data_IF_112010865509
#
_entry.id   IF_112010865509
#
_cell.length_a   1.000
_cell.length_b   1.000
_cell.length_c   1.000
_cell.angle_alpha   90.00
_cell.angle_beta   90.00
_cell.angle_gamma   90.00
#
_symmetry.space_group_name_H-M   'P 1'
#
loop_
_entity.id
_entity.type
_entity.pdbx_description
1 polymer ?
#
# COMPACT_ATOMS: atom_id res chain seq x y z
N UNK A 1 9.06 7.79 -59.97
CA UNK A 1 7.49 8.04 -60.13
C UNK A 1 7.47 9.11 -58.53
N UNK A 2 7.53 10.73 -59.08
CA UNK A 2 7.52 11.25 -57.76
C UNK A 2 6.31 11.34 -56.73
N UNK A 3 4.86 10.88 -57.40
CA UNK A 3 3.45 11.31 -56.80
C UNK A 3 3.24 9.43 -55.77
N UNK A 4 4.03 8.46 -56.82
CA UNK A 4 3.62 7.50 -55.32
C UNK A 4 4.43 7.27 -54.18
N UNK A 5 5.88 8.29 -54.33
CA UNK A 5 6.85 8.70 -53.39
C UNK A 5 6.05 9.10 -52.12
N UNK A 6 5.47 10.33 -52.46
CA UNK A 6 4.37 11.20 -52.05
C UNK A 6 3.45 10.86 -51.17
N UNK A 7 2.67 9.87 -51.95
CA UNK A 7 1.24 9.28 -51.46
C UNK A 7 1.77 8.21 -50.15
N UNK A 8 2.67 7.38 -50.80
CA UNK A 8 3.38 6.88 -49.26
C UNK A 8 3.74 7.50 -48.08
N UNK A 9 4.59 8.43 -48.48
CA UNK A 9 4.73 9.29 -47.51
C UNK A 9 3.82 9.91 -46.56
N UNK A 10 2.66 10.22 -47.48
CA UNK A 10 1.24 11.12 -46.91
C UNK A 10 0.46 9.73 -45.95
N UNK A 11 0.75 8.68 -46.53
CA UNK A 11 0.24 7.46 -45.46
C UNK A 11 0.66 7.19 -44.17
N UNK A 12 1.98 6.87 -44.32
CA UNK A 12 3.00 6.51 -43.14
C UNK A 12 2.79 7.58 -42.21
N UNK A 13 2.85 8.84 -42.62
CA UNK A 13 2.89 10.11 -41.52
C UNK A 13 1.37 9.95 -40.81
N UNK A 14 0.07 9.78 -41.46
CA UNK A 14 -0.80 9.74 -41.31
C UNK A 14 -1.26 7.96 -40.36
N UNK A 15 -0.68 7.28 -40.44
CA UNK A 15 -0.65 6.21 -39.80
C UNK A 15 0.23 5.94 -38.36
N UNK A 16 1.22 7.33 -38.46
CA UNK A 16 1.91 7.60 -37.23
C UNK A 16 1.51 8.40 -36.47
N UNK A 17 0.96 9.31 -37.30
CA UNK A 17 -0.18 10.52 -36.17
C UNK A 17 -1.38 10.00 -35.48
N UNK A 18 -1.84 9.11 -36.20
CA UNK A 18 -3.24 8.25 -35.63
C UNK A 18 -2.89 6.84 -34.48
N UNK A 19 -1.52 6.42 -34.53
CA UNK A 19 -1.34 5.73 -33.69
C UNK A 19 -0.82 6.23 -32.39
N UNK A 20 -0.41 7.80 -32.74
CA UNK A 20 0.12 8.61 -31.67
C UNK A 20 -1.16 8.83 -30.38
N UNK A 21 -2.06 9.45 -31.87
CA UNK A 21 -3.51 9.77 -30.79
C UNK A 21 -4.35 8.41 -30.27
N UNK A 22 -4.10 7.55 -30.72
CA UNK A 22 -4.69 6.43 -29.97
C UNK A 22 -4.08 6.16 -28.86
N UNK A 23 -2.57 6.00 -29.14
CA UNK A 23 -1.97 5.48 -27.99
C UNK A 23 -2.11 6.92 -26.49
N UNK A 24 -2.19 8.51 -27.02
CA UNK A 24 -2.58 9.34 -26.33
C UNK A 24 -3.67 9.18 -25.41
N UNK A 25 -5.15 8.96 -26.82
CA UNK A 25 -6.12 8.59 -25.89
C UNK A 25 -6.54 7.26 -24.58
N UNK A 26 -6.01 6.30 -25.15
CA UNK A 26 -5.42 5.16 -24.00
C UNK A 26 -5.02 5.85 -22.72
N UNK A 27 -4.16 6.47 -22.79
CA UNK A 27 -3.47 6.89 -21.66
C UNK A 27 -4.43 7.54 -21.48
N UNK A 28 -5.11 8.66 -21.39
CA UNK A 28 -5.83 9.98 -20.82
C UNK A 28 -6.97 8.67 -20.63
N UNK A 29 -7.60 7.82 -20.89
CA UNK A 29 -8.72 7.26 -20.41
C UNK A 29 -8.24 6.18 -18.81
N UNK A 30 -6.86 5.66 -19.58
CA UNK A 30 -6.71 4.53 -17.89
C UNK A 30 -6.48 5.61 -16.41
N UNK A 31 -5.36 7.37 -17.18
CA UNK A 31 -5.80 8.33 -16.02
C UNK A 31 -7.24 8.57 -15.43
N UNK A 32 -7.94 8.92 -16.68
CA UNK A 32 -9.49 9.39 -15.94
C UNK A 32 -10.12 7.77 -15.15
N UNK A 33 -10.06 6.69 -15.79
CA UNK A 33 -10.82 5.40 -15.08
C UNK A 33 -9.58 3.90 -14.69
N UNK A 34 -9.56 4.48 -13.99
CA UNK A 34 -8.28 3.35 -13.12
C UNK A 34 -9.36 2.27 -12.61
N UNK A 35 -8.35 1.51 -13.42
CA UNK A 35 -9.61 -0.25 -13.40
C UNK A 35 -8.50 -1.19 -12.49
N UNK A 36 -7.26 -0.86 -11.98
CA UNK A 36 -6.47 -1.42 -10.74
C UNK A 36 -7.21 -1.39 -9.66
N UNK A 37 -7.28 -2.58 -8.72
CA UNK A 37 -7.67 -2.39 -7.53
C UNK A 37 -6.49 -2.65 -6.13
N UNK A 38 -6.32 -1.73 -5.58
CA UNK A 38 -5.52 -1.61 -3.98
C UNK A 38 -6.39 -2.37 -3.28
N UNK A 39 -5.61 -3.77 -2.69
CA UNK A 39 -6.29 -4.30 -1.27
C UNK A 39 -5.27 -4.17 0.16
N UNK A 40 -6.00 -3.28 1.41
CA UNK A 40 -5.29 -3.64 2.56
C UNK A 40 -5.47 -4.43 3.26
N UNK A 41 -4.39 -4.92 3.62
CA UNK A 41 -4.99 -6.20 5.10
C UNK A 41 -3.97 -5.23 6.59
N UNK A 42 -4.90 -4.62 7.26
CA UNK A 42 -4.40 -4.12 8.38
C UNK A 42 -4.83 -5.27 9.64
N UNK A 43 -3.98 -5.27 11.20
CA UNK A 43 -4.34 -5.44 12.02
C UNK A 43 -2.88 -5.89 12.76
N UNK A 44 -3.65 -6.62 13.96
CA UNK A 44 -2.16 -7.34 14.62
C UNK A 44 -0.93 -8.19 14.16
N UNK A 45 0.49 -8.00 14.55
CA UNK A 45 1.28 -8.92 14.19
C UNK A 45 0.86 -10.61 15.03
N UNK A 46 1.27 -11.89 14.20
CA UNK A 46 -0.05 -12.47 14.80
C UNK A 46 -1.24 -13.19 14.19
N UNK A 47 -1.98 -11.87 13.65
CA UNK A 47 -3.39 -11.71 12.99
C UNK A 47 -3.98 -13.02 12.13
N UNK A 48 -2.62 -13.55 11.42
CA UNK A 48 -2.84 -14.16 10.36
C UNK A 48 -2.74 -13.82 8.80
N UNK A 49 -2.14 -12.33 8.47
CA UNK A 49 -2.90 -11.64 7.59
C UNK A 49 -1.77 -12.11 6.36
N UNK A 50 -0.46 -12.41 6.72
CA UNK A 50 0.47 -13.69 5.66
C UNK A 50 -0.25 -14.62 5.04
N UNK A 51 -0.77 -15.18 5.81
CA UNK A 51 -1.40 -16.38 5.62
C UNK A 51 -2.36 -16.38 4.78
N UNK A 52 -3.23 -15.29 4.73
CA UNK A 52 -4.54 -14.76 4.28
C UNK A 52 -3.88 -14.41 3.13
N UNK A 53 -3.61 -13.55 2.83
CA UNK A 53 -3.08 -12.47 1.22
C UNK A 53 -2.66 -14.02 0.74
N UNK A 54 -1.55 -14.94 1.13
CA UNK A 54 -1.06 -16.15 0.55
C UNK A 54 -2.23 -17.09 0.10
N UNK A 55 -3.37 -17.43 0.72
CA UNK A 55 -4.24 -17.89 0.23
C UNK A 55 -4.97 -17.53 -0.96
N UNK A 56 -5.63 -15.85 -0.24
CA UNK A 56 -6.22 -15.54 -1.81
C UNK A 56 -4.91 -15.47 -2.68
N UNK A 57 -3.84 -14.98 -2.87
CA UNK A 57 -2.80 -14.76 -3.87
C UNK A 57 -2.79 -16.38 -4.74
N UNK A 58 -3.32 -17.11 -4.14
CA UNK A 58 -3.54 -18.72 -4.64
C UNK A 58 -4.70 -18.90 -5.50
N UNK A 59 -5.68 -18.47 -5.13
CA UNK A 59 -7.14 -18.71 -5.55
C UNK A 59 -8.15 -17.85 -6.46
N UNK A 60 -7.62 -16.17 -6.13
CA UNK A 60 -8.14 -15.17 -6.92
C UNK A 60 -7.23 -14.88 -7.86
N UNK A 61 -6.21 -15.20 -8.78
CA UNK A 61 -4.90 -14.53 -9.11
C UNK A 61 -5.49 -15.02 -10.47
N UNK A 62 -5.32 -16.66 -10.29
CA UNK A 62 -6.07 -17.26 -11.34
C UNK A 62 -7.40 -17.11 -12.39
N UNK A 63 -8.23 -16.80 -11.46
CA UNK A 63 -9.62 -16.62 -11.78
C UNK A 63 -10.30 -15.22 -12.71
N UNK A 64 -9.45 -14.06 -12.02
CA UNK A 64 -10.24 -12.98 -11.93
C UNK A 64 -9.27 -12.08 -12.86
N UNK A 65 -7.80 -12.24 -12.49
CA UNK A 65 -6.96 -10.65 -13.55
C UNK A 65 -6.02 -11.54 -14.00
N UNK A 66 -6.54 -11.29 -15.40
CA UNK A 66 -5.41 -11.28 -16.73
C UNK A 66 -4.12 -10.47 -16.03
N UNK A 67 -3.96 -9.66 -14.82
CA UNK A 67 -2.79 -8.93 -15.06
C UNK A 67 -1.79 -9.38 -14.09
N UNK A 68 -0.73 -8.82 -14.11
CA UNK A 68 0.36 -9.78 -12.64
C UNK A 68 -0.39 -9.04 -11.21
N UNK A 69 0.00 -9.80 -10.51
CA UNK A 69 -0.49 -9.98 -9.01
C UNK A 69 0.96 -9.04 -8.39
N UNK A 70 0.72 -8.19 -7.45
CA UNK A 70 1.98 -7.66 -6.39
C UNK A 70 1.70 -7.54 -5.00
N UNK A 71 2.59 -8.48 -4.04
CA UNK A 71 2.29 -8.38 -2.89
C UNK A 71 3.25 -7.04 -2.08
N UNK A 72 3.04 -6.59 -1.13
CA UNK A 72 3.62 -5.01 -0.83
C UNK A 72 3.46 -5.38 0.66
N UNK A 73 4.82 -5.00 1.01
CA UNK A 73 5.03 -4.63 2.78
C UNK A 73 4.93 -3.08 3.01
N UNK A 74 4.58 -2.52 4.05
CA UNK A 74 4.53 -0.78 3.80
C UNK A 74 5.38 -0.32 3.34
N UNK A 75 6.68 -0.28 3.47
CA UNK A 75 8.03 0.50 3.16
C UNK A 75 8.64 -0.21 2.37
N UNK A 76 8.44 -1.45 1.65
CA UNK A 76 9.30 -2.43 1.40
C UNK A 76 8.91 -3.45 0.21
N UNK A 77 9.39 -3.54 -0.99
CA UNK A 77 8.75 -4.37 -2.22
C UNK A 77 9.50 -6.13 -1.85
N UNK A 78 10.60 -5.88 -0.69
CA UNK A 78 11.41 -6.63 -0.67
C UNK A 78 11.95 -6.51 1.16
N UNK A 79 11.50 -8.14 1.44
CA UNK A 79 12.04 -8.00 3.15
C UNK A 79 12.63 -9.23 2.97
N UNK A 80 14.38 -8.87 2.84
CA UNK A 80 15.10 -9.44 2.62
C UNK A 80 16.43 -9.48 4.14
N UNK A 81 15.68 -8.62 4.79
CA UNK A 81 16.27 -8.32 6.00
C UNK A 81 15.50 -9.49 7.34
N UNK A 82 16.25 -10.27 8.06
CA UNK A 82 15.71 -11.11 9.38
C UNK A 82 15.65 -9.38 10.30
N UNK A 83 14.46 -9.52 10.16
CA UNK A 83 14.01 -8.40 11.50
C UNK A 83 14.14 -8.49 12.82
N UNK A 84 15.36 -8.01 13.52
CA UNK A 84 15.54 -7.58 14.32
C UNK A 84 14.39 -8.03 15.52
N UNK A 85 13.51 -8.10 16.53
CA UNK A 85 12.70 -7.51 17.35
C UNK A 85 12.18 -6.35 17.21
N UNK A 86 11.43 -5.89 16.80
CA UNK A 86 11.46 -4.14 16.78
C UNK A 86 11.01 -3.61 17.80
N UNK A 87 10.48 -4.46 18.70
CA UNK A 87 10.30 -3.37 20.29
C UNK A 87 11.42 -3.40 21.16
N UNK A 88 12.50 -4.65 20.68
CA UNK A 88 13.67 -4.41 22.02
C UNK A 88 14.21 -2.88 21.69
N UNK A 89 14.35 -2.42 20.89
CA UNK A 89 15.27 -0.89 20.61
C UNK A 89 14.24 0.13 21.37
N UNK A 90 14.81 0.63 21.76
CA UNK A 90 14.39 1.92 22.79
C UNK A 90 14.30 2.89 21.81
N UNK A 91 13.05 3.94 21.41
CA UNK A 91 12.33 5.17 20.86
C UNK A 91 13.57 5.92 20.95
N UNK A 92 13.10 6.70 20.06
CA UNK A 92 13.55 8.23 19.43
C UNK A 92 13.35 9.19 20.58
N UNK A 93 13.85 9.88 20.89
CA UNK A 93 13.62 11.44 21.49
C UNK A 93 12.49 11.93 20.39
N UNK A 94 11.86 12.92 21.10
CA UNK A 94 10.72 13.71 20.55
C UNK A 94 10.94 14.52 18.98
N UNK A 95 11.80 15.04 18.84
CA UNK A 95 12.07 15.51 17.67
C UNK A 95 12.81 14.58 16.53
N UNK A 96 13.89 13.82 17.03
CA UNK A 96 14.23 12.69 16.12
C UNK A 96 12.51 11.91 15.73
N UNK A 97 11.75 11.59 16.78
CA UNK A 97 10.84 10.42 16.42
C UNK A 97 10.06 11.52 14.93
N UNK A 98 9.61 12.75 15.42
CA UNK A 98 8.74 13.86 14.40
C UNK A 98 9.57 13.90 13.18
N UNK A 99 10.76 13.93 13.08
CA UNK A 99 12.01 13.84 11.73
C UNK A 99 11.67 12.33 10.70
N UNK A 100 11.67 11.19 11.84
CA UNK A 100 11.32 9.95 11.32
C UNK A 100 9.88 9.80 10.86
N UNK A 101 9.27 10.22 11.62
CA UNK A 101 7.86 10.15 10.86
C UNK A 101 7.18 11.05 9.51
N UNK A 102 7.73 12.03 9.62
CA UNK A 102 7.88 12.84 8.47
C UNK A 102 8.82 11.89 7.18
N UNK A 103 9.88 11.10 7.91
CA UNK A 103 10.47 10.65 6.51
C UNK A 103 9.80 9.59 6.19
N UNK A 104 9.54 8.71 6.84
CA UNK A 104 8.37 7.30 6.91
C UNK A 104 7.27 8.10 5.75
N UNK A 105 6.70 9.22 5.96
CA UNK A 105 5.41 9.72 5.27
C UNK A 105 6.17 9.73 3.78
N UNK A 106 7.11 10.79 3.75
CA UNK A 106 7.39 11.04 2.59
C UNK A 106 7.92 9.58 1.42
N UNK A 107 8.75 8.73 2.20
CA UNK A 107 9.13 7.69 1.63
C UNK A 107 7.46 6.90 1.18
N UNK A 108 6.68 6.72 1.94
CA UNK A 108 5.47 5.76 1.83
C UNK A 108 5.05 6.53 0.64
N UNK A 109 4.69 7.96 0.45
CA UNK A 109 3.99 8.90 -0.49
C UNK A 109 4.87 8.38 -1.75
N UNK A 110 6.31 8.39 -1.93
CA UNK A 110 6.60 8.09 -3.13
C UNK A 110 6.91 7.11 -3.65
N UNK A 111 6.51 5.71 -2.68
CA UNK A 111 6.30 4.77 -3.04
C UNK A 111 4.68 4.41 -3.85
N UNK A 112 3.88 5.33 -2.69
CA UNK A 112 2.62 5.12 -3.82
C UNK A 112 2.82 5.70 -5.00
N UNK A 113 2.93 6.63 -5.23
CA UNK A 113 2.73 7.23 -6.74
C UNK A 113 3.74 6.87 -7.65
N UNK A 114 4.85 6.58 -7.04
CA UNK A 114 5.58 6.16 -8.03
C UNK A 114 5.94 4.38 -8.57
N UNK A 115 5.05 3.53 -7.21
CA UNK A 115 5.16 2.55 -8.17
C UNK A 115 3.41 1.69 -7.96
N UNK A 116 2.69 1.90 -6.77
CA UNK A 116 1.79 0.82 -6.42
C UNK A 116 0.55 2.02 -7.42
N UNK A 117 0.85 3.64 -7.94
CA UNK A 117 -0.16 4.30 -8.01
C UNK A 117 -0.04 3.44 -10.11
N UNK A 118 1.32 3.83 -10.44
CA UNK A 118 1.44 3.32 -11.88
C UNK A 118 0.94 1.95 -12.22
N UNK A 119 1.29 0.78 -11.13
CA UNK A 119 0.37 -0.56 -11.45
C UNK A 119 -0.99 -0.50 -11.22
N UNK A 120 -1.54 0.56 -10.21
CA UNK A 120 -3.10 1.00 -10.32
C UNK A 120 -3.65 1.18 -12.06
N UNK A 121 -3.03 1.95 -12.74
CA UNK A 121 -2.87 2.74 -13.77
C UNK A 121 -3.13 1.21 -15.03
N UNK A 122 -2.09 0.36 -14.76
CA UNK A 122 -1.94 -0.77 -15.76
C UNK A 122 -3.04 -2.06 -15.21
N UNK A 123 -4.26 -1.98 -14.63
CA UNK A 123 -4.92 -2.52 -14.32
C UNK A 123 -4.55 -3.88 -13.11
N UNK A 124 -3.81 -3.62 -12.12
CA UNK A 124 -3.10 -5.02 -11.69
C UNK A 124 -3.47 -4.79 -10.42
N UNK A 125 -4.01 -5.96 -9.61
CA UNK A 125 -4.32 -6.39 -8.24
C UNK A 125 -3.26 -5.99 -7.63
N UNK A 126 -3.25 -4.93 -6.63
CA UNK A 126 -2.24 -4.92 -5.23
C UNK A 126 -2.89 -5.36 -3.72
N UNK A 127 -1.72 -6.18 -3.49
CA UNK A 127 -2.03 -6.80 -1.96
C UNK A 127 -1.53 -5.86 -1.16
N UNK A 128 -1.60 -5.19 -0.02
CA UNK A 128 -0.54 -4.38 0.77
C UNK A 128 -0.97 -5.30 2.08
N UNK A 129 0.05 -6.20 2.77
CA UNK A 129 0.27 -6.23 4.43
C UNK A 129 0.85 -4.74 4.86
N UNK A 130 -0.36 -4.27 5.35
CA UNK A 130 -0.19 -2.94 6.04
C UNK A 130 -0.58 -2.15 5.25
N UNK A 131 -0.85 -0.31 5.85
CA UNK A 131 -0.71 0.79 5.58
C UNK A 131 -0.07 1.80 5.93
N UNK A 132 -0.16 2.74 5.98
CA UNK A 132 0.27 3.95 7.38
C UNK A 132 -0.02 4.04 7.89
N UNK A 133 -1.32 3.32 8.33
CA UNK A 133 -1.75 3.52 9.76
C UNK A 133 -1.17 2.97 10.99
N UNK A 134 -0.62 2.08 10.37
CA UNK A 134 0.02 1.04 11.37
C UNK A 134 1.16 1.89 12.36
N UNK A 135 1.68 2.95 11.45
CA UNK A 135 2.66 4.39 12.20
C UNK A 135 2.10 4.72 13.22
N UNK A 136 0.21 5.33 12.94
CA UNK A 136 0.27 5.47 14.06
C UNK A 136 -0.05 4.71 15.07
N UNK A 137 -0.86 3.85 14.69
CA UNK A 137 -1.59 2.86 15.56
C UNK A 137 -0.51 2.25 16.60
N UNK A 138 1.08 1.77 16.13
CA UNK A 138 2.06 1.07 16.68
C UNK A 138 3.18 1.83 16.67
N UNK A 139 3.42 3.21 16.87
CA UNK A 139 4.39 3.91 17.06
C UNK A 139 6.01 3.33 17.04
N UNK A 140 5.78 2.70 18.76
CA UNK A 140 6.92 1.97 18.97
C UNK A 140 7.58 0.97 18.77
N UNK A 141 6.45 0.03 17.28
CA UNK A 141 7.37 -0.96 16.44
C UNK A 141 8.51 0.26 15.33
N UNK A 142 8.05 1.10 15.03
CA UNK A 142 8.93 2.03 14.11
C UNK A 142 10.03 2.88 15.03
N UNK A 143 9.95 2.87 16.41
CA UNK A 143 10.84 3.40 17.34
C UNK A 143 10.85 4.91 17.60
N UNK A 144 9.60 5.34 17.14
CA UNK A 144 8.87 6.39 17.11
C UNK A 144 7.74 7.03 18.36
N UNK A 145 8.09 7.95 19.04
CA UNK A 145 6.99 8.74 19.81
C UNK A 145 5.78 8.97 19.71
N UNK A 146 4.76 8.74 20.03
CA UNK A 146 3.65 9.62 19.15
C UNK A 146 3.52 10.64 19.16
N UNK A 147 3.38 11.66 18.01
CA UNK A 147 2.79 12.88 18.21
C UNK A 147 1.19 12.88 17.08
N UNK A 148 0.28 13.40 17.98
CA UNK A 148 -0.82 13.53 17.26
C UNK A 148 -1.22 14.35 16.67
N UNK A 149 -0.34 15.41 16.57
CA UNK A 149 -0.44 16.75 15.48
C UNK A 149 -0.13 16.32 14.13
N UNK A 150 1.21 15.44 14.01
CA UNK A 150 1.68 15.17 12.82
C UNK A 150 0.69 13.85 12.27
N UNK A 151 0.60 13.11 13.15
CA UNK A 151 -0.37 12.19 12.94
C UNK A 151 -1.81 11.85 12.28
N UNK A 152 -2.50 13.10 12.68
CA UNK A 152 -3.77 14.06 12.39
C UNK A 152 -3.38 14.68 10.71
N UNK A 153 -2.23 15.11 10.92
CA UNK A 153 -2.14 15.53 9.64
C UNK A 153 -2.49 14.94 8.59
N UNK A 154 -0.95 13.85 8.73
CA UNK A 154 -0.48 12.92 7.49
C UNK A 154 -1.63 11.88 7.26
N UNK A 155 -2.79 11.78 8.45
CA UNK A 155 -3.49 10.98 7.93
C UNK A 155 -4.96 11.42 7.27
N UNK A 156 -4.92 13.16 7.10
CA UNK A 156 -5.59 13.67 6.00
C UNK A 156 -5.33 13.44 4.86
N UNK A 157 -3.87 13.34 4.65
CA UNK A 157 -3.34 13.31 2.81
C UNK A 157 -2.93 12.38 2.42
N UNK A 158 -2.98 11.12 3.65
CA UNK A 158 -3.19 9.80 3.14
C UNK A 158 -3.53 9.46 1.30
N UNK A 159 -2.75 8.70 0.27
CA UNK A 159 -3.50 8.36 -0.45
C UNK A 159 -4.54 7.25 -0.30
N UNK A 160 -5.92 7.78 -1.01
CA UNK A 160 -7.24 6.52 -0.73
C UNK A 160 -6.98 4.95 -1.44
N UNK A 161 -7.34 4.16 -0.42
CA UNK A 161 -7.36 3.12 -0.90
C UNK A 161 -8.65 1.88 -0.94
N UNK A 162 -8.65 1.52 -2.39
CA UNK A 162 -10.21 0.95 -2.53
C UNK A 162 -10.29 0.09 -1.48
N UNK A 163 -10.23 -0.78 -1.44
CA UNK A 163 -10.28 -1.72 -0.08
C UNK A 163 -9.34 -1.99 1.24
N UNK A 164 -10.13 -1.97 2.16
CA UNK A 164 -9.50 -2.52 3.34
C UNK A 164 -10.31 -3.24 4.18
N UNK A 165 -9.23 -4.61 4.62
CA UNK A 165 -9.38 -5.64 5.51
C UNK A 165 -8.99 -5.49 6.83
N UNK A 166 -10.01 -5.11 7.86
CA UNK A 166 -9.39 -5.52 9.26
C UNK A 166 -9.14 -7.04 9.78
N UNK A 167 -8.20 -8.02 9.82
CA UNK A 167 -7.81 -9.14 10.59
C UNK A 167 -8.45 -8.85 11.91
N UNK A 168 -9.33 -9.16 12.90
CA UNK A 168 -9.85 -9.36 13.80
C UNK A 168 -9.64 -10.50 14.63
N UNK A 169 -8.71 -10.32 14.86
CA UNK A 169 -8.28 -11.61 15.91
C UNK A 169 -8.27 -11.34 16.94
N UNK A 170 -8.49 -12.04 18.47
CA UNK A 170 -8.64 -12.12 19.64
C UNK A 170 -6.88 -12.10 20.22
N UNK A 171 -7.09 -11.39 21.48
CA UNK A 171 -5.44 -11.17 21.65
C UNK A 171 -4.66 -12.32 22.67
N UNK A 172 -5.57 -12.84 22.51
CA UNK A 172 -5.01 -14.52 23.58
C UNK A 172 -4.50 -15.13 22.51
N UNK A 173 -5.41 -15.52 21.35
CA UNK A 173 -4.68 -15.85 20.13
C UNK A 173 -3.62 -15.02 19.46
N UNK A 174 -3.57 -14.05 19.15
CA UNK A 174 -2.74 -13.32 19.33
C UNK A 174 -1.25 -13.53 19.81
N UNK A 175 -1.23 -13.62 21.07
CA UNK A 175 -0.22 -13.62 22.17
C UNK A 175 0.31 -15.31 22.51
N UNK A 176 -0.51 -16.53 21.78
CA UNK A 176 -0.12 -17.93 21.92
C UNK A 176 0.51 -18.02 20.42
N UNK A 177 -0.21 -17.00 19.25
CA UNK A 177 0.83 -17.47 18.25
C UNK A 177 2.68 -16.88 18.53
N UNK A 178 2.60 -15.51 18.75
CA UNK A 178 3.82 -14.58 18.55
C UNK A 178 4.16 -13.43 20.26
N UNK A 179 4.47 -14.44 21.00
CA UNK A 179 5.00 -13.88 22.27
C UNK A 179 5.83 -12.38 22.43
N UNK A 180 5.71 -11.67 20.97
CA UNK A 180 6.43 -10.43 20.84
C UNK A 180 6.02 -9.06 21.66
N UNK A 181 4.60 -9.17 22.08
CA UNK A 181 4.05 -7.99 23.08
C UNK A 181 3.41 -8.59 24.43
N UNK A 182 3.33 -8.22 25.63
CA UNK A 182 2.60 -8.51 26.22
C UNK A 182 0.63 -8.21 26.02
N UNK A 183 0.13 -9.41 26.52
CA UNK A 183 -1.53 -9.45 26.15
C UNK A 183 -2.03 -7.68 26.27
N UNK A 184 -1.89 -7.16 27.83
CA UNK A 184 -2.36 -5.66 27.80
C UNK A 184 -2.44 -4.57 26.67
N UNK A 185 -0.76 -4.65 25.64
CA UNK A 185 -0.49 -3.80 24.91
C UNK A 185 -0.93 -4.41 23.56
N UNK A 186 -1.38 -5.80 23.51
CA UNK A 186 -1.93 -6.32 22.57
C UNK A 186 -3.70 -5.90 22.56
N UNK A 187 -4.10 -5.74 23.41
CA UNK A 187 -5.47 -5.13 23.27
C UNK A 187 -5.68 -3.65 23.41
N UNK A 188 -4.79 -3.33 24.06
CA UNK A 188 -4.34 -1.80 23.44
C UNK A 188 -4.62 -1.24 22.00
N UNK A 189 -3.75 -1.83 20.97
CA UNK A 189 -3.19 -1.86 20.05
C UNK A 189 -4.45 -2.19 18.97
N UNK A 190 -5.50 -3.43 19.10
CA UNK A 190 -6.86 -4.04 18.96
C UNK A 190 -8.09 -2.87 19.19
N UNK A 191 -7.78 -1.94 20.15
CA UNK A 191 -8.69 -0.74 20.21
C UNK A 191 -8.48 0.06 19.37
N UNK A 192 -7.17 0.42 19.48
CA UNK A 192 -6.35 1.59 18.04
C UNK A 192 -6.89 1.25 17.15
N UNK A 193 -6.88 -0.04 16.67
CA UNK A 193 -7.56 0.03 14.90
C UNK A 193 -9.00 -0.09 14.69
N UNK A 194 -9.38 -0.51 15.80
CA UNK A 194 -11.11 -0.36 15.88
C UNK A 194 -11.71 1.04 16.05
N UNK A 195 -10.51 1.47 16.81
CA UNK A 195 -11.31 3.36 16.88
C UNK A 195 -10.74 3.79 15.31
N UNK A 196 -9.28 3.48 14.84
CA UNK A 196 -8.94 4.26 13.32
C UNK A 196 -10.07 3.76 12.59
N UNK A 197 -10.18 2.43 12.50
CA UNK A 197 -11.52 2.50 11.26
C UNK A 197 -13.18 2.64 11.49
N UNK A 198 -13.34 3.03 12.49
CA UNK A 198 -14.75 3.54 12.86
C UNK A 198 -14.84 4.80 12.10
N UNK A 199 -13.55 6.02 12.44
CA UNK A 199 -13.52 6.80 11.29
C UNK A 199 -13.26 7.05 9.87
N UNK A 200 -12.96 5.99 9.69
CA UNK A 200 -12.92 6.19 8.06
C UNK A 200 -14.41 5.56 7.17
N UNK A 201 -15.39 4.63 8.18
CA UNK A 201 -16.74 4.86 7.71
C UNK A 201 -17.50 5.72 7.79
N UNK A 202 -17.35 6.75 8.13
CA UNK A 202 -18.16 8.01 8.36
C UNK A 202 -17.32 9.20 7.07
#
# INVERSE_FOLDING_TARGET
NKKNLLKYYNSFFYSKKFSFFKFYSKLVNRLNFITGIQVVFLGCDGSGKSSIIKNISKSIILNFFRHKFFHYHLFSKYQTRKQTLPYKKKEYNQFLSNVKLLYLYIRFVFNYYFDIYIKKIKSNLILNDRYYHDVFIDPKRYRIKSNFILNNLFSKILPKVDIIFYINTSAENIYKRKKELPLPQIKKIIKMYKNDLSKCNN
#
